data_IF_507677971159
#
_entry.id   IF_507677971159
#
_cell.length_a   1.000
_cell.length_b   1.000
_cell.length_c   1.000
_cell.angle_alpha   90.00
_cell.angle_beta   90.00
_cell.angle_gamma   90.00
#
_symmetry.space_group_name_H-M   'P 1'
#
loop_
_entity.id
_entity.type
_entity.pdbx_description
1 polymer ?
#
# COMPACT_ATOMS: atom_id res chain seq x y z
N UNK A 1 -16.44 8.84 21.18
CA UNK A 1 -17.66 8.27 20.37
C UNK A 1 -18.33 9.18 19.38
N UNK A 2 -18.88 10.36 19.64
CA UNK A 2 -19.54 11.09 18.37
C UNK A 2 -18.53 11.66 16.98
N UNK A 3 -17.36 12.08 18.18
CA UNK A 3 -15.66 11.50 16.74
C UNK A 3 -15.77 10.15 15.98
N UNK A 4 -15.66 9.71 16.29
CA UNK A 4 -15.47 8.26 15.91
C UNK A 4 -16.56 7.62 14.90
N UNK A 5 -17.72 7.84 15.30
CA UNK A 5 -18.76 7.81 14.16
C UNK A 5 -19.08 8.87 13.08
N UNK A 6 -18.36 10.48 13.08
CA UNK A 6 -18.24 11.03 12.07
C UNK A 6 -17.32 10.80 11.31
N UNK A 7 -15.88 10.50 12.10
CA UNK A 7 -14.59 9.77 10.89
C UNK A 7 -15.18 8.49 10.01
N UNK A 8 -16.12 7.57 10.77
CA UNK A 8 -16.37 6.21 10.17
C UNK A 8 -17.33 6.56 8.64
N UNK A 9 -18.78 7.77 8.89
CA UNK A 9 -18.99 8.22 8.10
C UNK A 9 -18.95 8.88 7.54
N UNK A 10 -17.70 9.56 7.03
CA UNK A 10 -16.37 10.23 6.14
C UNK A 10 -15.74 9.43 5.17
N UNK A 11 -15.33 8.08 6.22
CA UNK A 11 -14.60 6.98 5.69
C UNK A 11 -15.34 6.36 4.47
N UNK A 12 -17.14 6.25 5.11
CA UNK A 12 -17.33 6.09 4.05
C UNK A 12 -18.03 6.63 2.97
N UNK A 13 -17.95 7.50 2.69
CA UNK A 13 -18.20 8.40 1.72
C UNK A 13 -17.09 8.63 0.53
N UNK A 14 -15.27 8.78 1.46
CA UNK A 14 -14.66 8.62 0.47
C UNK A 14 -13.82 7.09 0.21
N UNK A 15 -14.32 6.43 0.07
CA UNK A 15 -13.94 4.89 -0.09
C UNK A 15 -13.02 4.80 -1.38
N UNK A 16 -13.55 6.16 -2.41
CA UNK A 16 -13.29 6.22 -3.73
C UNK A 16 -11.72 6.91 -3.72
N UNK A 17 -11.12 7.76 -3.13
CA UNK A 17 -10.44 8.39 -2.52
C UNK A 17 -9.30 7.94 -1.51
N UNK A 18 -8.28 7.42 -1.95
CA UNK A 18 -7.45 6.32 -1.55
C UNK A 18 -6.77 7.01 -0.49
N UNK A 19 -6.01 8.15 -0.50
CA UNK A 19 -5.68 9.31 -0.17
C UNK A 19 -6.25 9.48 0.90
N UNK A 20 -7.50 10.46 0.83
CA UNK A 20 -8.13 10.78 1.80
C UNK A 20 -8.87 9.93 3.11
N UNK A 21 -9.08 8.75 2.27
CA UNK A 21 -9.33 7.27 2.75
C UNK A 21 -8.30 7.18 3.97
N UNK A 22 -7.23 6.80 3.19
CA UNK A 22 -6.19 6.48 4.47
C UNK A 22 -5.63 7.56 5.25
N UNK A 23 -5.99 8.86 5.55
CA UNK A 23 -5.86 9.96 6.34
C UNK A 23 -6.63 9.87 6.92
N UNK A 24 -8.22 9.20 6.91
CA UNK A 24 -9.23 9.47 7.56
C UNK A 24 -8.72 8.06 8.74
N UNK A 25 -8.51 7.17 8.03
CA UNK A 25 -8.33 5.79 8.41
C UNK A 25 -7.06 6.25 9.79
N UNK A 26 -5.92 6.46 9.85
CA UNK A 26 -4.90 6.95 10.59
C UNK A 26 -5.56 7.84 11.43
N UNK A 27 -6.30 8.51 11.41
CA UNK A 27 -6.79 9.77 12.10
C UNK A 27 -8.21 8.88 13.16
N UNK A 28 -8.74 8.20 12.19
CA UNK A 28 -9.81 7.08 13.30
C UNK A 28 -8.64 5.68 14.52
N UNK A 29 -7.53 6.06 14.09
CA UNK A 29 -7.03 4.96 14.67
C UNK A 29 -6.35 5.81 15.92
N UNK A 30 -5.93 7.33 15.46
CA UNK A 30 -5.33 8.28 16.58
C UNK A 30 -6.68 8.51 17.71
N UNK A 31 -8.16 8.53 17.21
CA UNK A 31 -8.77 8.90 18.35
C UNK A 31 -9.17 7.81 18.93
N UNK A 32 -8.89 6.17 17.99
CA UNK A 32 -9.52 5.19 18.86
C UNK A 32 -8.61 5.17 20.37
N UNK A 33 -7.01 4.82 19.68
CA UNK A 33 -6.15 5.15 20.62
C UNK A 33 -5.92 6.01 21.96
N UNK A 34 -6.71 7.12 21.79
CA UNK A 34 -6.90 8.51 22.55
C UNK A 34 -8.21 7.94 23.83
N UNK A 35 -8.96 7.26 23.36
CA UNK A 35 -10.04 6.91 24.36
C UNK A 35 -10.40 5.89 24.94
N UNK A 36 -9.84 6.27 26.25
CA UNK A 36 -9.19 4.78 27.34
C UNK A 36 -10.76 4.03 27.67
N UNK A 37 -11.71 4.18 27.12
CA UNK A 37 -13.49 4.04 27.18
C UNK A 37 -13.94 3.64 26.16
N UNK A 38 -12.99 3.36 25.14
CA UNK A 38 -13.73 2.64 23.63
C UNK A 38 -13.82 1.30 24.01
N UNK A 39 -15.24 0.64 23.85
CA UNK A 39 -16.11 -0.61 23.43
C UNK A 39 -16.12 -0.51 22.29
N UNK A 40 -15.92 -1.78 21.98
CA UNK A 40 -16.49 -1.81 20.21
C UNK A 40 -17.77 -2.33 20.03
N UNK A 41 -18.42 -2.98 21.33
CA UNK A 41 -19.77 -3.37 21.58
C UNK A 41 -20.72 -2.31 20.95
N UNK A 42 -20.65 -1.28 21.17
CA UNK A 42 -21.32 -0.04 20.68
C UNK A 42 -21.69 0.18 19.42
N UNK A 43 -21.26 -0.71 18.37
CA UNK A 43 -21.36 -0.60 16.95
C UNK A 43 -22.13 -1.69 16.46
N UNK A 44 -23.07 -1.61 16.22
CA UNK A 44 -24.27 -2.37 15.51
C UNK A 44 -23.65 -3.68 14.38
N UNK A 45 -23.03 -2.47 13.25
CA UNK A 45 -22.71 -3.11 11.55
C UNK A 45 -21.56 -4.07 12.36
N UNK A 46 -21.38 -4.68 11.76
CA UNK A 46 -19.56 -5.69 11.66
C UNK A 46 -19.00 -5.38 10.61
N UNK A 47 -19.35 -4.40 9.68
CA UNK A 47 -18.15 -3.83 8.66
C UNK A 47 -17.78 -2.86 9.65
N UNK A 48 -18.43 -2.12 9.98
CA UNK A 48 -18.18 -1.13 10.96
C UNK A 48 -17.01 -1.20 11.77
N UNK A 49 -17.46 -2.33 12.68
CA UNK A 49 -16.59 -3.25 13.49
C UNK A 49 -15.59 -3.53 13.32
N UNK A 50 -15.56 -3.89 11.92
CA UNK A 50 -14.22 -4.26 11.05
C UNK A 50 -13.40 -3.19 10.67
N UNK A 51 -13.64 -2.33 10.40
CA UNK A 51 -13.30 -1.00 10.27
C UNK A 51 -12.34 -0.52 11.48
N UNK A 52 -13.06 -0.50 11.89
CA UNK A 52 -12.54 -0.29 13.37
C UNK A 52 -11.29 -0.90 13.63
N UNK A 53 -11.40 -2.29 14.52
CA UNK A 53 -10.52 -3.06 14.09
C UNK A 53 -9.28 -2.64 13.65
N UNK A 54 -9.87 -2.91 12.21
CA UNK A 54 -8.61 -2.21 11.31
C UNK A 54 -7.79 -1.13 11.31
N UNK A 55 -8.25 -0.18 12.48
CA UNK A 55 -7.89 0.64 12.82
C UNK A 55 -7.05 0.87 14.09
N UNK A 56 -7.21 0.03 14.83
CA UNK A 56 -6.86 -0.17 16.39
C UNK A 56 -5.78 -1.34 16.78
N UNK A 57 -5.27 -1.11 17.57
CA UNK A 57 -4.71 -2.33 18.55
C UNK A 57 -5.10 -3.34 19.92
N UNK A 58 -6.77 -3.62 19.59
CA UNK A 58 -7.34 -4.31 20.53
C UNK A 58 -7.15 -5.40 20.07
N UNK A 59 -7.28 -6.43 20.80
CA UNK A 59 -7.51 -7.85 21.13
C UNK A 59 -8.61 -8.50 21.59
N UNK A 60 -9.41 -7.84 20.45
CA UNK A 60 -10.89 -9.18 21.01
C UNK A 60 -11.04 -9.67 20.37
N UNK A 61 -11.83 -10.95 20.56
CA UNK A 61 -11.88 -12.13 20.13
C UNK A 61 -12.95 -11.71 18.72
N UNK A 62 -11.56 -11.80 17.54
CA UNK A 62 -12.33 -11.49 16.20
C UNK A 62 -13.34 -12.76 15.60
N UNK A 63 -12.98 -13.65 16.11
CA UNK A 63 -13.55 -15.53 15.19
C UNK A 63 -14.64 -14.77 14.39
N UNK A 64 -15.93 -14.18 15.11
CA UNK A 64 -16.92 -14.58 14.61
C UNK A 64 -17.38 -13.11 13.69
N UNK A 65 -15.94 -12.15 13.62
CA UNK A 65 -15.85 -10.97 12.60
C UNK A 65 -15.18 -11.89 11.21
N UNK A 66 -13.76 -12.42 11.49
CA UNK A 66 -13.19 -13.52 10.46
C UNK A 66 -14.19 -14.48 9.84
N UNK A 67 -14.81 -14.90 10.75
CA UNK A 67 -16.15 -15.97 9.74
C UNK A 67 -16.73 -14.97 8.85
N UNK A 68 -16.99 -13.66 8.89
CA UNK A 68 -17.96 -12.69 8.38
C UNK A 68 -16.61 -12.30 7.13
N UNK A 69 -15.63 -11.97 7.26
CA UNK A 69 -14.52 -11.80 5.70
C UNK A 69 -14.64 -13.39 4.90
N UNK A 70 -14.67 -14.15 6.21
CA UNK A 70 -14.27 -15.64 4.93
C UNK A 70 -15.47 -15.53 4.47
N UNK A 71 -16.80 -15.87 4.78
CA UNK A 71 -17.85 -15.47 3.64
C UNK A 71 -18.07 -14.84 2.71
N UNK A 72 -17.75 -13.47 3.01
CA UNK A 72 -17.51 -12.58 2.11
C UNK A 72 -16.93 -12.77 0.98
N UNK A 73 -15.53 -13.35 1.33
CA UNK A 73 -14.55 -13.48 0.34
C UNK A 73 -15.58 -14.81 -0.56
N UNK A 74 -15.72 -15.77 0.09
CA UNK A 74 -16.16 -17.16 -0.77
C UNK A 74 -16.97 -16.99 -1.54
N UNK A 75 -18.26 -16.21 -1.16
CA UNK A 75 -19.19 -15.41 -2.17
C UNK A 75 -19.06 -14.80 -3.17
N UNK A 76 -18.12 -14.20 -2.93
CA UNK A 76 -17.48 -13.23 -4.39
C UNK A 76 -16.16 -13.76 -5.24
N UNK A 77 -15.76 -15.01 -5.38
CA UNK A 77 -14.88 -15.58 -5.75
C UNK A 77 -14.41 -15.11 -7.26
N UNK A 78 -15.68 -15.43 -7.72
CA UNK A 78 -16.03 -15.31 -9.20
C UNK A 78 -16.39 -14.85 -9.50
N UNK A 79 -16.25 -13.49 -9.22
CA UNK A 79 -17.10 -12.28 -9.49
C UNK A 79 -16.19 -11.43 -10.83
N UNK A 80 -16.92 -11.76 -11.65
CA UNK A 80 -16.09 -11.01 -12.96
C UNK A 80 -15.81 -9.55 -12.90
N UNK A 81 -16.40 -8.63 -12.62
CA UNK A 81 -16.77 -7.04 -12.10
C UNK A 81 -16.93 -6.92 -11.00
N UNK A 82 -15.54 -6.72 -9.72
CA UNK A 82 -16.21 -6.25 -8.26
C UNK A 82 -16.69 -4.68 -8.51
N UNK A 83 -18.01 -5.19 -8.11
CA UNK A 83 -18.46 -3.47 -7.54
C UNK A 83 -17.98 -2.07 -6.63
N UNK A 84 -17.97 -1.43 -6.23
CA UNK A 84 -17.32 -0.65 -5.33
C UNK A 84 -17.80 -0.61 -3.54
N UNK A 85 -18.88 -1.56 -3.90
CA UNK A 85 -18.97 -1.82 -2.80
C UNK A 85 -18.12 -2.81 -1.71
N UNK A 86 -18.21 -3.69 -3.06
CA UNK A 86 -17.41 -5.24 -2.69
C UNK A 86 -15.79 -4.57 -2.50
N UNK A 87 -15.49 -3.65 -3.45
CA UNK A 87 -14.11 -2.87 -3.56
C UNK A 87 -13.70 -2.28 -2.15
N UNK A 88 -14.82 -1.44 -1.40
CA UNK A 88 -14.70 -1.12 -0.28
C UNK A 88 -14.68 -1.76 0.51
N UNK A 89 -15.03 -2.99 1.14
CA UNK A 89 -15.25 -4.28 1.98
C UNK A 89 -14.02 -5.12 1.75
N UNK A 90 -13.61 -4.90 0.66
CA UNK A 90 -12.04 -5.42 0.35
C UNK A 90 -10.68 -4.84 1.17
N UNK A 91 -11.19 -3.38 1.04
CA UNK A 91 -10.13 -2.32 1.48
C UNK A 91 -10.37 -2.66 2.95
N UNK A 92 -11.39 -2.25 3.85
CA UNK A 92 -11.43 -2.93 4.89
C UNK A 92 -10.49 -4.13 5.17
N UNK A 93 -11.20 -5.20 5.09
CA UNK A 93 -10.50 -6.51 5.28
C UNK A 93 -8.86 -6.02 5.10
N UNK A 94 -8.15 -5.68 4.12
CA UNK A 94 -6.95 -5.52 3.41
C UNK A 94 -6.53 -4.81 5.05
N UNK A 95 -6.57 -3.57 5.45
CA UNK A 95 -6.23 -2.94 6.16
C UNK A 95 -6.62 -3.47 7.53
N UNK A 96 -7.54 -4.52 7.63
CA UNK A 96 -7.33 -5.38 9.06
C UNK A 96 -6.69 -6.01 8.69
N UNK A 97 -6.08 -6.19 7.80
CA UNK A 97 -4.75 -7.37 7.66
C UNK A 97 -3.43 -6.83 7.95
N UNK A 98 -2.82 -6.18 7.54
CA UNK A 98 -2.16 -5.15 7.50
C UNK A 98 -1.86 -4.78 9.10
N UNK A 99 -2.60 -4.56 9.65
CA UNK A 99 -2.36 -4.06 11.03
C UNK A 99 -2.32 -5.67 11.77
N UNK A 100 -2.83 -6.15 11.21
CA UNK A 100 -2.90 -7.79 12.19
C UNK A 100 -1.46 -8.13 12.82
N UNK A 101 -0.91 -8.48 13.98
CA UNK A 101 0.18 -9.19 14.30
C UNK A 101 0.48 -10.16 13.32
N UNK A 102 1.49 -10.39 12.37
CA UNK A 102 1.77 -11.43 11.71
C UNK A 102 1.36 -12.90 11.81
N UNK A 103 2.10 -12.85 13.28
CA UNK A 103 1.20 -14.45 13.93
C UNK A 103 0.04 -14.29 14.33
N UNK A 104 -0.62 -13.63 14.40
CA UNK A 104 -2.19 -13.73 14.92
C UNK A 104 -2.99 -13.90 13.25
N UNK A 105 -2.36 -13.21 12.20
CA UNK A 105 -2.91 -13.36 10.94
C UNK A 105 -3.67 -14.69 10.74
N UNK A 106 -4.69 -14.72 10.03
CA UNK A 106 -5.45 -15.66 9.69
C UNK A 106 -5.41 -16.02 8.12
N UNK A 107 -4.47 -17.43 7.55
CA UNK A 107 -4.19 -17.47 6.85
C UNK A 107 -5.07 -18.05 5.37
N UNK A 108 -6.28 -18.00 5.96
CA UNK A 108 -7.30 -18.58 5.22
C UNK A 108 -7.51 -17.37 4.23
N UNK A 109 -7.90 -16.21 5.25
CA UNK A 109 -8.58 -14.87 5.01
C UNK A 109 -7.09 -14.63 3.66
N UNK A 110 -5.94 -14.51 4.38
CA UNK A 110 -4.39 -14.24 3.24
C UNK A 110 -4.58 -15.15 1.98
N UNK A 111 -4.98 -16.60 2.08
CA UNK A 111 -4.89 -17.31 1.08
C UNK A 111 -6.10 -16.80 -0.19
N UNK A 112 -7.18 -16.32 0.49
CA UNK A 112 -8.15 -16.19 -0.19
C UNK A 112 -7.96 -14.95 -1.14
N UNK A 113 -7.71 -14.00 -0.31
CA UNK A 113 -6.98 -12.93 -1.09
C UNK A 113 -6.21 -12.59 -2.03
N UNK A 114 -4.74 -13.88 -2.25
CA UNK A 114 -4.04 -14.03 -2.96
C UNK A 114 -4.24 -14.77 -3.98
N UNK A 115 -5.23 -15.37 -4.38
CA UNK A 115 -5.72 -16.55 -5.02
C UNK A 115 -6.91 -16.18 -6.37
N UNK A 116 -7.53 -15.04 -5.35
CA UNK A 116 -9.14 -15.22 -6.34
C UNK A 116 -9.01 -13.49 -6.46
N UNK A 117 -8.51 -12.55 -5.38
CA UNK A 117 -8.54 -10.73 -5.39
C UNK A 117 -7.68 -10.60 -5.97
N UNK A 118 -6.05 -10.92 -6.75
CA UNK A 118 -5.42 -9.76 -7.27
C UNK A 118 -6.36 -10.01 -8.91
N UNK A 119 -5.68 -8.90 -9.61
CA UNK A 119 -6.64 -8.16 -10.46
C UNK A 119 -7.50 -7.22 -10.59
N UNK A 120 -7.99 -7.28 -8.96
CA UNK A 120 -9.37 -6.48 -8.56
C UNK A 120 -9.36 -4.75 -8.77
N UNK A 121 -8.25 -4.34 -8.69
CA UNK A 121 -8.18 -2.63 -8.82
C UNK A 121 -6.24 -2.78 -8.60
N UNK A 122 -5.30 -1.99 -9.09
CA UNK A 122 -4.58 -1.58 -9.02
C UNK A 122 -3.69 -1.17 -7.19
N UNK A 123 -4.70 -0.77 -6.75
CA UNK A 123 -4.66 -0.28 -5.17
C UNK A 123 -5.10 -1.75 -4.51
N UNK A 124 -6.00 -2.63 -4.89
CA UNK A 124 -6.20 -3.65 -4.23
C UNK A 124 -4.85 -4.59 -4.34
N UNK A 125 -4.29 -4.81 -5.94
CA UNK A 125 -2.96 -5.44 -5.69
C UNK A 125 -1.90 -4.81 -4.91
N UNK A 126 -1.79 -3.73 -4.64
CA UNK A 126 -1.04 -3.20 -4.18
C UNK A 126 -0.76 -3.60 -2.40
N UNK A 127 -2.21 -3.80 -1.48
CA UNK A 127 -2.62 -3.83 -0.43
C UNK A 127 -2.24 -5.45 -0.44
N UNK A 128 -2.81 -6.13 -1.11
CA UNK A 128 -2.18 -7.74 -1.19
C UNK A 128 -0.83 -8.42 -1.15
N UNK A 129 -0.06 -7.48 -2.14
CA UNK A 129 1.34 -7.36 -2.18
C UNK A 129 1.79 -7.30 -0.97
N UNK A 130 1.47 -5.88 -0.06
CA UNK A 130 1.83 -5.78 0.73
C UNK A 130 1.75 -6.74 1.88
N UNK A 131 0.23 -7.16 2.04
CA UNK A 131 0.02 -8.53 3.31
C UNK A 131 1.02 -9.39 3.12
N UNK A 132 1.17 -10.17 1.88
CA UNK A 132 2.23 -11.45 1.77
C UNK A 132 3.64 -11.15 1.55
N UNK A 133 4.40 -10.18 1.10
CA UNK A 133 5.87 -9.37 1.55
C UNK A 133 5.45 -9.34 3.06
N UNK A 134 5.00 -8.66 3.59
CA UNK A 134 4.92 -8.31 5.46
C UNK A 134 5.08 -9.74 5.88
N UNK A 135 4.40 -11.44 5.27
CA UNK A 135 4.15 -12.36 5.93
C UNK A 135 5.46 -13.31 5.26
N UNK A 136 5.76 -13.47 4.36
CA UNK A 136 7.33 -14.04 3.68
C UNK A 136 8.49 -13.48 4.39
N UNK A 137 8.77 -12.09 4.73
CA UNK A 137 9.64 -11.36 4.79
C UNK A 137 9.71 -11.25 6.90
N UNK A 138 8.80 -12.10 7.74
CA UNK A 138 8.89 -12.41 8.93
C UNK A 138 9.78 -13.84 8.93
N UNK A 139 9.69 -14.68 8.01
CA UNK A 139 10.98 -15.78 7.94
C UNK A 139 11.98 -15.33 8.30
N UNK A 140 12.43 -14.14 7.44
CA UNK A 140 14.11 -13.98 6.60
C UNK A 140 14.27 -12.95 8.00
N UNK A 141 13.75 -12.52 8.92
CA UNK A 141 13.47 -11.79 9.87
C UNK A 141 13.51 -12.21 11.59
N UNK A 142 13.13 -13.79 11.20
CA UNK A 142 13.31 -14.53 12.65
C UNK A 142 12.59 -15.01 13.38
N UNK A 143 11.15 -13.81 12.94
CA UNK A 143 9.61 -13.86 13.27
C UNK A 143 8.63 -14.96 13.56
N UNK A 144 8.63 -15.54 14.45
CA UNK A 144 8.02 -17.15 14.56
C UNK A 144 6.13 -17.06 14.54
N UNK A 145 5.84 -17.34 13.17
CA UNK A 145 4.94 -17.43 13.03
C UNK A 145 4.00 -18.53 13.93
N UNK A 146 2.47 -18.89 13.95
CA UNK A 146 2.08 -19.99 14.41
C UNK A 146 1.66 -20.44 12.95
N UNK A 147 1.21 -20.17 11.71
CA UNK A 147 1.01 -20.88 10.91
C UNK A 147 2.13 -19.92 9.60
N UNK A 148 2.41 -20.98 8.67
CA UNK A 148 2.55 -20.74 7.17
C UNK A 148 1.73 -20.84 6.47
N UNK A 149 2.02 -19.94 5.33
CA UNK A 149 1.28 -19.87 4.36
C UNK A 149 2.06 -21.01 3.49
N UNK A 150 1.44 -21.91 2.69
CA UNK A 150 1.83 -23.23 2.58
C UNK A 150 2.85 -22.56 0.86
N UNK A 151 3.90 -23.10 0.74
CA UNK A 151 5.03 -22.78 -0.39
C UNK A 151 4.61 -22.60 -1.89
N UNK A 152 3.67 -24.17 -2.27
CA UNK A 152 2.93 -24.03 -3.20
C UNK A 152 2.21 -22.86 -3.67
N UNK A 153 0.87 -22.51 -2.67
CA UNK A 153 0.40 -21.43 -2.65
C UNK A 153 0.95 -20.05 -3.06
N UNK A 154 2.08 -19.92 -2.16
CA UNK A 154 2.81 -18.47 -2.63
C UNK A 154 3.11 -18.66 -4.18
N UNK A 155 3.82 -20.08 -5.04
CA UNK A 155 4.12 -19.98 -6.06
C UNK A 155 3.08 -19.76 -7.09
N UNK A 156 2.07 -20.59 -6.83
CA UNK A 156 0.52 -20.27 -7.85
C UNK A 156 0.24 -18.74 -7.83
N UNK A 157 0.30 -18.25 -6.88
CA UNK A 157 0.26 -16.63 -6.28
C UNK A 157 1.34 -15.84 -7.59
N UNK A 158 2.41 -16.10 -7.42
CA UNK A 158 3.87 -15.62 -8.20
C UNK A 158 3.16 -15.58 -9.51
N UNK A 159 3.36 -17.17 -9.90
CA UNK A 159 3.04 -17.11 -11.32
C UNK A 159 1.79 -16.30 -11.83
N UNK A 160 1.07 -16.17 -11.03
CA UNK A 160 -0.28 -15.36 -11.53
C UNK A 160 0.22 -13.63 -11.86
N UNK A 161 0.99 -13.25 -10.45
CA UNK A 161 1.20 -12.04 -10.83
C UNK A 161 2.68 -11.76 -12.03
N UNK A 162 3.02 -12.92 -12.34
CA UNK A 162 4.11 -12.92 -13.46
C UNK A 162 3.52 -12.48 -14.86
N UNK A 163 2.09 -12.87 -14.88
CA UNK A 163 1.18 -12.74 -16.12
C UNK A 163 0.49 -11.31 -15.99
N UNK A 164 0.65 -10.73 -15.03
CA UNK A 164 0.18 -9.42 -15.23
C UNK A 164 0.95 -8.31 -15.52
N UNK A 165 0.76 -7.12 -16.52
CA UNK A 165 1.51 -5.86 -16.61
C UNK A 165 1.24 -4.96 -15.92
N UNK A 166 1.97 -5.52 -14.23
CA UNK A 166 1.79 -4.53 -13.01
C UNK A 166 3.12 -3.21 -13.00
N UNK A 167 2.39 -2.06 -12.68
CA UNK A 167 3.45 -0.81 -12.71
C UNK A 167 4.79 -0.97 -11.78
N UNK A 168 5.65 -0.56 -11.92
CA UNK A 168 6.93 -0.53 -11.62
C UNK A 168 6.85 -0.41 -9.39
N UNK A 169 5.92 0.24 -9.33
CA UNK A 169 5.53 -0.06 -7.97
C UNK A 169 5.09 -1.05 -7.32
N UNK A 170 4.09 -2.06 -8.06
CA UNK A 170 3.33 -2.67 -7.76
C UNK A 170 4.26 -4.02 -7.83
N UNK A 171 5.75 -3.94 -9.17
CA UNK A 171 6.85 -5.18 -9.04
C UNK A 171 7.39 -4.93 -7.92
N UNK A 172 7.65 -3.73 -7.42
CA UNK A 172 8.76 -2.97 -6.27
C UNK A 172 8.52 -4.03 -5.08
N UNK A 173 6.81 -4.12 -4.66
CA UNK A 173 6.00 -4.63 -4.14
C UNK A 173 5.81 -6.11 -3.25
N UNK A 174 6.07 -6.56 -4.90
CA UNK A 174 5.69 -7.83 -4.48
C UNK A 174 6.66 -8.44 -4.25
N UNK A 175 7.91 -8.15 -5.23
CA UNK A 175 9.49 -8.78 -4.73
C UNK A 175 10.19 -9.28 -3.81
N UNK A 176 9.60 -9.11 -2.54
CA UNK A 176 10.40 -9.73 -1.47
C UNK A 176 9.33 -10.93 -1.26
N UNK A 177 7.84 -10.92 -2.18
CA UNK A 177 8.01 -12.27 -1.75
C UNK A 177 8.18 -13.62 -2.71
N UNK A 178 9.42 -13.29 -3.33
CA UNK A 178 10.22 -14.02 -4.24
C UNK A 178 11.24 -14.26 -4.22
N UNK A 179 11.95 -14.06 -2.66
CA UNK A 179 13.17 -14.28 -2.15
C UNK A 179 13.18 -15.76 -2.02
N UNK A 180 12.18 -16.91 -1.59
CA UNK A 180 11.96 -18.13 -0.80
C UNK A 180 11.59 -18.74 -2.16
N UNK A 181 11.79 -17.90 -3.40
CA UNK A 181 11.00 -18.67 -4.23
C UNK A 181 12.16 -19.21 -5.37
N UNK A 182 12.05 -20.36 -6.02
CA UNK A 182 12.90 -20.47 -7.29
C UNK A 182 12.38 -19.63 -8.66
N UNK A 183 10.77 -19.47 -8.60
CA UNK A 183 10.90 -18.14 -9.52
C UNK A 183 11.34 -17.40 -9.95
N UNK A 184 11.62 -16.90 -11.02
CA UNK A 184 12.32 -15.78 -11.43
C UNK A 184 10.82 -14.21 -11.30
N UNK A 185 11.76 -13.09 -10.19
CA UNK A 185 10.38 -12.10 -10.29
C UNK A 185 10.66 -11.45 -11.99
N UNK A 186 9.15 -10.18 -12.11
CA UNK A 186 9.02 -9.38 -13.26
C UNK A 186 10.53 -8.94 -13.27
N UNK A 187 10.83 -8.79 -14.42
CA UNK A 187 12.05 -7.36 -14.84
C UNK A 187 11.71 -6.02 -14.60
N UNK A 188 12.95 -5.49 -14.10
CA UNK A 188 12.91 -3.96 -13.97
C UNK A 188 13.39 -3.65 -15.68
N UNK A 189 14.11 -4.35 -16.20
CA UNK A 189 15.27 -3.60 -17.38
C UNK A 189 14.27 -2.65 -18.10
N UNK A 190 13.00 -2.15 -18.34
CA UNK A 190 12.25 -0.99 -18.97
C UNK A 190 12.32 0.32 -17.62
N UNK A 191 12.87 -0.09 -16.24
CA UNK A 191 12.30 1.22 -15.09
C UNK A 191 13.60 2.48 -16.07
N UNK A 192 12.78 3.93 -15.52
CA UNK A 192 13.32 4.55 -16.19
C UNK A 192 13.19 5.56 -14.66
N UNK A 193 14.70 6.28 -14.27
CA UNK A 193 14.59 6.92 -13.25
C UNK A 193 14.46 8.27 -13.03
N UNK A 194 12.71 8.82 -12.92
CA UNK A 194 12.26 10.11 -13.06
C UNK A 194 11.83 10.33 -12.33
N UNK A 195 11.32 9.38 -11.26
CA UNK A 195 10.63 9.68 -9.99
C UNK A 195 11.20 9.39 -8.54
N UNK A 196 11.11 10.79 -7.93
CA UNK A 196 12.62 10.60 -6.78
C UNK A 196 12.11 9.30 -5.55
N UNK A 197 11.00 9.46 -5.07
CA UNK A 197 9.96 8.51 -4.65
C UNK A 197 10.14 7.06 -4.90
N UNK A 198 9.60 6.61 -6.30
CA UNK A 198 9.54 5.34 -6.96
C UNK A 198 10.61 5.06 -7.03
N UNK A 199 11.56 5.50 -7.50
CA UNK A 199 13.32 5.11 -7.51
C UNK A 199 13.64 4.30 -6.28
N UNK A 200 13.14 5.66 -4.74
CA UNK A 200 14.15 5.14 -3.86
C UNK A 200 13.06 3.27 -3.03
N UNK A 201 11.35 3.43 -3.47
CA UNK A 201 10.65 1.89 -3.29
C UNK A 201 11.50 0.54 -4.32
N UNK A 202 11.82 1.02 -5.22
CA UNK A 202 12.34 0.17 -6.49
C UNK A 202 13.70 -0.16 -5.86
N UNK A 203 14.84 0.51 -5.15
CA UNK A 203 16.12 0.32 -4.96
C UNK A 203 16.18 -0.56 -3.73
N UNK A 204 15.29 0.36 -2.48
CA UNK A 204 15.40 -0.71 -1.53
C UNK A 204 14.91 -1.80 -1.39
N UNK A 205 13.76 -2.19 -2.58
CA UNK A 205 13.33 -3.76 -2.77
C UNK A 205 14.28 -4.41 -3.86
N UNK A 206 14.89 -4.05 -4.69
CA UNK A 206 16.19 -4.47 -5.37
C UNK A 206 17.20 -5.13 -4.27
N UNK A 207 17.78 -4.11 -3.27
CA UNK A 207 18.79 -4.33 -2.23
C UNK A 207 17.98 -5.90 -1.42
N UNK A 208 17.08 -5.04 -1.10
CA UNK A 208 16.47 -6.56 -0.22
C UNK A 208 16.35 -7.94 -0.86
N UNK A 209 15.94 -7.75 -2.35
CA UNK A 209 16.10 -8.78 -2.92
C UNK A 209 17.49 -9.88 -3.19
N UNK A 210 18.09 -8.75 -3.35
CA UNK A 210 19.67 -9.17 -3.89
C UNK A 210 19.88 -9.58 -2.41
N UNK A 211 20.11 -9.43 -1.39
CA UNK A 211 20.44 -9.42 -0.07
C UNK A 211 20.27 -10.91 0.73
N UNK A 212 18.93 -10.98 0.04
CA UNK A 212 18.23 -12.74 0.70
C UNK A 212 17.85 -13.42 -0.66
N UNK A 213 17.88 -13.48 -1.79
CA UNK A 213 17.12 -14.22 -2.96
C UNK A 213 18.24 -15.63 -2.58
N UNK A 214 16.74 -16.78 -2.75
CA UNK A 214 17.60 -18.02 -2.86
C UNK A 214 18.44 -18.57 -3.76
N UNK A 215 17.90 -17.64 -4.95
CA UNK A 215 18.98 -17.68 -6.27
C UNK A 215 19.52 -16.06 -6.53
N UNK A 216 20.99 -16.20 -6.72
CA UNK A 216 21.43 -14.89 -7.18
C UNK A 216 21.36 -14.65 -8.34
N UNK A 217 21.33 -15.58 -8.93
CA UNK A 217 21.22 -15.68 -10.87
C UNK A 217 19.99 -15.14 -11.27
N UNK A 218 19.15 -14.89 -10.50
CA UNK A 218 17.62 -14.46 -10.16
C UNK A 218 17.86 -12.61 -10.69
N UNK A 219 18.43 -12.41 -9.85
CA UNK A 219 18.71 -10.78 -9.21
C UNK A 219 19.83 -10.60 -10.81
N UNK A 220 20.26 -11.03 -11.38
CA UNK A 220 20.90 -10.50 -12.89
C UNK A 220 20.13 -10.42 -14.00
N UNK A 221 19.10 -11.01 -13.60
CA UNK A 221 17.95 -11.13 -15.00
C UNK A 221 16.86 -10.09 -14.93
N UNK A 222 16.76 -9.61 -13.64
CA UNK A 222 15.73 -8.53 -13.50
C UNK A 222 16.13 -7.36 -13.41
N UNK A 223 17.73 -7.29 -12.93
CA UNK A 223 17.98 -5.44 -12.83
C UNK A 223 18.01 -4.98 -14.04
N UNK A 224 18.09 -3.37 -14.64
CA UNK A 224 18.21 -2.90 -15.40
C UNK A 224 19.69 -2.36 -16.09
N UNK A 225 20.24 -2.59 -16.83
CA UNK A 225 21.25 -2.57 -17.27
C UNK A 225 21.87 -1.09 -18.29
N UNK A 226 20.77 -0.32 -17.67
CA UNK A 226 21.05 1.67 -18.00
C UNK A 226 22.09 2.01 -17.11
N UNK A 227 22.83 2.44 -18.18
CA UNK A 227 24.28 3.37 -17.65
C UNK A 227 23.76 4.15 -16.63
N UNK A 228 22.47 4.78 -16.50
CA UNK A 228 22.43 6.02 -16.00
C UNK A 228 21.16 5.34 -14.20
N UNK A 229 20.82 3.71 -14.63
CA UNK A 229 20.03 3.43 -13.53
C UNK A 229 21.50 2.50 -12.74
N UNK A 230 22.24 2.23 -13.10
CA UNK A 230 23.99 1.67 -12.44
C UNK A 230 24.29 2.78 -11.56
N UNK A 231 24.64 3.93 -12.38
CA UNK A 231 24.96 4.97 -11.81
C UNK A 231 24.35 5.37 -10.64
N UNK A 232 23.00 6.10 -10.80
CA UNK A 232 22.06 5.96 -9.66
C UNK A 232 21.81 5.09 -8.72
N UNK A 233 21.89 3.64 -8.89
CA UNK A 233 21.73 2.97 -7.73
C UNK A 233 23.24 2.49 -7.61
N UNK A 234 24.07 2.66 -8.05
CA UNK A 234 25.77 2.58 -7.34
C UNK A 234 25.57 3.70 -5.94
N UNK A 235 25.38 5.07 -6.32
CA UNK A 235 25.23 6.27 -5.57
C UNK A 235 23.99 5.82 -4.13
N UNK A 236 23.53 5.37 -4.74
CA UNK A 236 22.49 4.74 -3.17
C UNK A 236 22.85 3.19 -2.18
N UNK A 237 23.46 2.74 -2.84
CA UNK A 237 24.58 1.80 -2.21
C UNK A 237 25.63 2.16 -0.97
N UNK A 238 26.52 3.02 -2.18
CA UNK A 238 27.84 3.67 -1.53
C UNK A 238 27.14 4.46 -0.36
N UNK A 239 25.95 5.07 -0.24
CA UNK A 239 25.26 6.03 0.83
C UNK A 239 26.05 7.64 0.85
N UNK A 240 26.87 7.46 -0.69
CA UNK A 240 27.36 8.83 -1.27
C UNK A 240 26.52 9.67 -2.05
N UNK A 241 25.05 9.92 -1.53
CA UNK A 241 24.45 10.50 -1.40
C UNK A 241 24.58 11.84 -0.42
N UNK A 242 25.96 12.70 -0.84
CA UNK A 242 26.14 13.58 -0.10
C UNK A 242 25.71 14.66 -0.86
N UNK A 243 25.61 15.94 -0.12
CA UNK A 243 25.03 16.84 -1.17
C UNK A 243 25.78 17.57 -1.80
N UNK A 244 26.69 17.08 -3.15
CA UNK A 244 27.68 17.58 -3.76
C UNK A 244 28.41 17.34 -5.20
N UNK A 245 27.09 16.54 -5.73
CA UNK A 245 27.06 16.12 -6.42
C UNK A 245 26.31 17.19 -7.25
N UNK A 246 26.79 18.14 -8.23
CA UNK A 246 26.33 19.37 -8.81
C UNK A 246 25.53 19.54 -9.76
N UNK A 247 25.54 18.13 -10.82
CA UNK A 247 24.64 17.87 -11.60
C UNK A 247 23.59 16.33 -11.25
N UNK A 248 23.27 16.49 -10.02
CA UNK A 248 21.89 15.28 -9.51
C UNK A 248 21.57 16.29 -8.83
N UNK A 249 21.13 18.07 -8.90
CA UNK A 249 20.28 18.68 -8.15
C UNK A 249 19.08 18.30 -7.82
N UNK A 250 18.30 17.26 -8.36
CA UNK A 250 16.49 16.76 -7.98
C UNK A 250 16.79 16.04 -6.70
N UNK A 251 17.36 14.95 -6.48
CA UNK A 251 17.70 13.88 -6.11
C UNK A 251 18.32 14.38 -4.34
N UNK A 252 17.56 14.91 -3.65
CA UNK A 252 17.43 15.73 -2.27
C UNK A 252 17.46 14.61 -0.91
N UNK A 253 17.68 13.50 -1.06
CA UNK A 253 16.84 12.61 -0.14
C UNK A 253 16.97 12.54 1.40
N UNK A 254 17.96 13.71 1.73
CA UNK A 254 17.75 13.84 3.23
C UNK A 254 16.79 14.90 3.98
N UNK A 255 15.92 15.05 3.29
CA UNK A 255 14.85 15.28 4.49
C UNK A 255 13.31 15.10 3.48
N UNK A 256 12.54 13.81 3.64
CA UNK A 256 11.63 13.57 3.40
C UNK A 256 10.90 13.97 4.55
N UNK A 257 10.83 14.49 5.15
CA UNK A 257 9.70 15.30 6.30
C UNK A 257 8.65 14.69 5.88
N UNK A 258 8.24 13.73 6.25
CA UNK A 258 6.44 12.91 5.74
C UNK A 258 5.71 14.09 5.98
N UNK A 259 5.98 15.08 7.20
CA UNK A 259 4.61 16.12 7.33
C UNK A 259 4.95 17.33 6.49
N UNK A 260 6.00 17.16 5.37
CA UNK A 260 6.29 18.05 4.44
C UNK A 260 5.49 16.94 3.13
N UNK A 261 4.98 16.24 3.15
CA UNK A 261 4.14 15.00 2.15
C UNK A 261 3.08 15.73 2.19
N UNK A 262 2.54 16.05 3.95
CA UNK A 262 1.29 15.82 3.84
C UNK A 262 0.49 17.52 4.39
N UNK A 263 1.42 18.46 4.44
CA UNK A 263 0.85 19.36 5.19
C UNK A 263 1.62 20.91 4.28
N UNK A 264 2.67 20.23 3.53
CA UNK A 264 3.44 21.58 3.18
C UNK A 264 3.69 21.22 1.50
N UNK A 265 2.94 20.35 0.73
CA UNK A 265 3.23 20.04 -1.06
C UNK A 265 3.41 21.44 -1.49
N UNK A 266 4.67 22.02 -1.77
CA UNK A 266 5.18 23.19 -2.21
C UNK A 266 5.02 22.63 -3.51
N UNK A 267 4.84 22.13 -4.39
CA UNK A 267 4.45 21.46 -5.29
C UNK A 267 3.18 21.74 -6.09
N UNK A 268 2.06 21.86 -5.13
CA UNK A 268 0.45 21.82 -5.77
C UNK A 268 0.72 23.56 -6.00
N UNK A 269 0.99 24.36 -5.37
CA UNK A 269 0.77 26.23 -5.85
C UNK A 269 1.48 26.11 -7.26
N UNK A 270 2.85 25.50 -7.45
CA UNK A 270 3.35 26.24 -8.67
C UNK A 270 2.33 24.58 -10.06
N UNK A 271 1.97 23.47 -9.51
CA UNK A 271 0.90 22.72 -10.53
C UNK A 271 -0.01 23.59 -10.67
N UNK A 272 -1.17 24.14 -9.78
CA UNK A 272 -2.30 24.96 -9.97
C UNK A 272 -2.14 26.16 -10.81
N UNK A 273 -0.64 27.09 -10.54
CA UNK A 273 -0.32 27.60 -11.20
C UNK A 273 -0.19 27.61 -12.60
N UNK A 274 0.41 26.83 -12.59
CA UNK A 274 0.37 25.89 -14.47
C UNK A 274 -1.25 25.49 -15.01
N UNK A 275 -1.68 25.00 -14.38
CA UNK A 275 -3.48 24.73 -14.65
C UNK A 275 -3.91 26.40 -14.74
N UNK A 276 -3.92 27.06 -14.09
CA UNK A 276 -4.11 28.44 -14.29
C UNK A 276 -3.77 28.91 -15.65
N UNK A 277 -2.49 29.07 -15.74
CA UNK A 277 -1.98 29.33 -17.11
C UNK A 277 -2.64 28.58 -18.56
N UNK A 278 -2.68 27.35 -18.01
CA UNK A 278 -3.02 27.12 -19.42
C UNK A 278 -4.63 26.61 -19.46
N UNK A 279 -5.18 27.07 -18.52
CA UNK A 279 -7.01 27.49 -18.73
C UNK A 279 -7.16 28.72 -19.66
N UNK A 280 -8.21 28.29 -19.99
CA UNK A 280 -9.16 29.39 -20.67
C UNK A 280 -10.14 30.81 -19.88
N UNK A 281 -10.76 29.87 -19.41
CA UNK A 281 -11.41 30.40 -17.93
C UNK A 281 -11.03 30.60 -16.93
N UNK A 282 -10.20 31.83 -16.80
CA UNK A 282 -9.70 31.95 -15.15
C UNK A 282 -10.64 32.13 -14.39
N UNK A 283 -11.71 33.05 -14.38
CA UNK A 283 -12.69 33.16 -13.60
C UNK A 283 -13.32 31.95 -12.64
N UNK A 284 -13.92 30.66 -13.89
CA UNK A 284 -14.24 29.51 -13.88
C UNK A 284 -13.40 29.16 -12.67
N UNK A 285 -12.02 28.29 -13.01
CA UNK A 285 -11.00 28.09 -12.58
C UNK A 285 -10.71 28.65 -10.92
N UNK A 286 -11.04 30.02 -11.18
CA UNK A 286 -10.57 30.53 -9.35
C UNK A 286 -12.04 29.81 -8.47
N UNK A 287 -13.21 30.39 -8.90
CA UNK A 287 -14.03 30.09 -8.88
C UNK A 287 -14.66 28.63 -8.13
N UNK A 288 -14.00 27.41 -8.77
CA UNK A 288 -14.43 26.03 -8.28
C UNK A 288 -13.17 25.66 -7.35
N UNK A 289 -11.87 26.56 -7.63
CA UNK A 289 -11.11 26.30 -6.42
C UNK A 289 -11.29 26.60 -5.15
N UNK A 290 -11.99 27.81 -5.24
CA UNK A 290 -12.69 28.34 -3.98
C UNK A 290 -13.76 27.87 -3.43
N UNK A 291 -14.57 27.41 -4.87
CA UNK A 291 -15.75 26.70 -3.56
C UNK A 291 -15.10 25.07 -3.20
N UNK A 292 -13.98 24.46 -3.38
CA UNK A 292 -13.55 23.77 -3.18
C UNK A 292 -12.74 23.84 -1.63
N UNK A 293 -11.77 25.21 -1.17
CA UNK A 293 -11.38 25.08 -0.15
C UNK A 293 -12.65 25.78 0.86
N UNK A 294 -13.25 26.38 0.43
CA UNK A 294 -14.67 26.72 1.19
C UNK A 294 -15.36 25.55 1.70
N UNK A 295 -15.26 24.23 0.75
CA UNK A 295 -15.96 22.89 1.07
C UNK A 295 -15.49 21.87 2.35
N UNK A 296 -14.05 22.26 2.08
CA UNK A 296 -12.99 21.75 3.11
C UNK A 296 -13.12 22.84 4.00
N UNK A 297 -13.41 23.63 4.78
CA UNK A 297 -13.43 24.26 6.10
C UNK A 297 -14.56 24.71 6.46
N UNK A 298 -15.95 24.10 6.02
CA UNK A 298 -16.58 23.71 7.02
C UNK A 298 -17.20 22.50 7.10
#
# INVERSE_FOLDING_TARGET
MSEIIKTIKLLKRSYKQPIIFHILHSHLSFIISKDKRFVLYDYYDDWTKLLILSASDLKFSVYNLEKKIINFLVENRNTKYFDELILFKLKIILYYILNTQQKSTNMFILFELMNNYVDASEETDYYIFSCVSKHVMCNIFGIKLFKFVQKDAINIFLEKCLKNNSNFLLKSRILPAFIDSNIIPVSFIDFNSDDSLLNLKVFESLCLYAKFTANPSNFKEIIPSSPEFIEIFSLFISKEISDQSTEIKEYNFKEYNLNECLLNNNSLIPFLKNLYNKTEDKDKFISDLKGFIDSVLL
#
